data_IF_710987576292
#
_entry.id   IF_710987576292
#
_cell.length_a   1.000
_cell.length_b   1.000
_cell.length_c   1.000
_cell.angle_alpha   90.00
_cell.angle_beta   90.00
_cell.angle_gamma   90.00
#
_symmetry.space_group_name_H-M   'P 1'
#
loop_
_entity.id
_entity.type
_entity.pdbx_description
1 polymer ?
#
# COMPACT_ATOMS: atom_id res chain seq x y z
N UNK A 1 6.76 20.13 0.06
CA UNK A 1 5.72 18.93 0.21
C UNK A 1 6.36 18.11 1.65
N UNK A 2 5.81 17.78 2.57
CA UNK A 2 6.30 16.37 3.54
C UNK A 2 6.13 15.52 2.95
N UNK A 3 7.30 14.64 2.71
CA UNK A 3 7.23 13.31 1.68
C UNK A 3 6.48 11.89 2.30
N UNK A 4 6.06 12.15 3.32
CA UNK A 4 5.53 11.05 4.29
C UNK A 4 4.29 11.40 5.21
N UNK A 5 3.27 11.86 4.49
CA UNK A 5 1.49 12.14 5.07
C UNK A 5 0.90 11.15 3.86
N UNK A 6 0.35 10.54 4.74
CA UNK A 6 -1.02 9.80 4.58
C UNK A 6 -2.31 11.49 3.59
N UNK A 7 -2.99 10.35 2.71
CA UNK A 7 -3.95 11.53 2.20
C UNK A 7 -4.78 12.47 3.47
N UNK A 8 -5.37 13.30 3.81
CA UNK A 8 -5.95 13.64 4.57
C UNK A 8 -7.32 12.77 5.03
N UNK A 9 -7.84 12.45 3.91
CA UNK A 9 -9.08 11.74 4.70
C UNK A 9 -8.90 10.49 5.60
N UNK A 10 -7.59 10.03 5.07
CA UNK A 10 -7.23 8.67 5.67
C UNK A 10 -6.05 8.90 6.64
N UNK A 11 -5.72 10.21 7.31
CA UNK A 11 -4.75 10.61 8.16
C UNK A 11 -5.93 10.80 9.13
N UNK A 12 -6.98 11.56 9.12
CA UNK A 12 -8.37 11.73 9.77
C UNK A 12 -8.89 10.12 10.27
N UNK A 13 -8.94 9.23 9.98
CA UNK A 13 -9.78 7.82 10.00
C UNK A 13 -8.39 7.13 10.53
N UNK A 14 -7.12 6.93 9.91
CA UNK A 14 -6.21 6.66 11.53
C UNK A 14 -6.16 7.30 12.90
N UNK A 15 -6.44 8.82 12.60
CA UNK A 15 -6.31 9.28 14.18
C UNK A 15 -7.28 9.31 14.89
N UNK A 16 -8.70 8.65 14.23
CA UNK A 16 -9.55 8.06 15.05
C UNK A 16 -9.28 6.74 15.66
N UNK A 17 -8.45 5.91 14.82
CA UNK A 17 -8.35 4.40 14.89
C UNK A 17 -7.15 4.33 15.99
N UNK A 18 -5.97 4.84 16.06
CA UNK A 18 -4.95 4.88 16.70
C UNK A 18 -4.78 5.77 17.83
N UNK A 19 -3.86 5.25 18.98
CA UNK A 19 -3.66 6.42 19.87
C UNK A 19 -2.55 7.32 19.60
N UNK A 20 -2.08 6.76 18.83
CA UNK A 20 -0.95 7.86 18.33
C UNK A 20 -0.81 7.57 16.40
N UNK A 21 -0.55 8.63 15.84
CA UNK A 21 -0.06 8.87 14.52
C UNK A 21 0.97 7.53 14.13
N UNK A 22 0.67 6.88 12.87
CA UNK A 22 1.76 5.99 12.35
C UNK A 22 3.11 7.06 12.08
N UNK A 23 3.87 6.25 12.48
CA UNK A 23 5.77 7.00 11.86
C UNK A 23 5.70 6.79 10.64
N UNK A 24 6.21 7.76 10.02
CA UNK A 24 6.70 7.47 8.18
C UNK A 24 7.73 6.21 8.05
N UNK A 25 7.66 6.39 6.89
CA UNK A 25 8.62 5.48 6.18
C UNK A 25 9.60 6.30 4.94
N UNK A 26 10.37 6.45 5.91
CA UNK A 26 11.49 7.42 5.35
C UNK A 26 12.53 6.77 3.98
N UNK A 27 12.57 5.55 4.19
CA UNK A 27 13.22 4.68 2.94
C UNK A 27 12.27 4.45 1.93
N UNK A 28 11.39 5.02 2.13
CA UNK A 28 9.86 4.70 0.18
C UNK A 28 10.71 6.25 -0.37
N UNK A 29 11.32 6.74 -0.73
CA UNK A 29 11.54 7.85 -1.18
C UNK A 29 10.79 8.07 -2.43
N UNK A 30 9.53 8.18 -2.78
CA UNK A 30 8.87 8.34 -3.88
C UNK A 30 9.38 9.39 -4.99
N UNK A 31 9.80 10.55 -4.35
CA UNK A 31 10.49 11.82 -5.30
C UNK A 31 11.80 11.56 -5.06
N UNK A 32 12.79 10.98 -4.99
CA UNK A 32 13.64 10.00 -5.31
C UNK A 32 13.50 8.51 -4.99
N UNK A 33 13.25 8.34 -6.21
CA UNK A 33 12.65 6.38 -6.28
C UNK A 33 13.81 5.60 -5.38
N UNK A 34 14.47 4.88 -4.71
CA UNK A 34 15.19 4.09 -4.25
C UNK A 34 14.92 2.78 -5.13
N UNK A 35 14.14 2.67 -5.56
CA UNK A 35 13.94 1.33 -6.44
C UNK A 35 14.27 1.68 -8.16
N UNK A 36 15.07 2.87 -8.11
CA UNK A 36 15.29 3.55 -9.30
C UNK A 36 16.43 3.18 -9.79
N UNK A 37 17.35 3.39 -8.34
CA UNK A 37 18.50 3.12 -8.14
C UNK A 37 19.88 2.36 -9.24
N UNK A 38 20.84 2.62 -9.38
CA UNK A 38 21.75 2.02 -10.24
C UNK A 38 22.17 0.62 -9.14
N UNK A 39 21.97 0.74 -7.93
CA UNK A 39 21.87 -0.60 -6.69
C UNK A 39 21.19 -1.27 -6.71
N UNK A 40 20.11 -1.29 -7.47
CA UNK A 40 19.06 -2.33 -7.22
C UNK A 40 19.27 -2.76 -8.70
N UNK A 41 18.87 -4.64 -8.46
CA UNK A 41 19.47 -5.40 -9.53
C UNK A 41 18.44 -4.68 -10.90
N UNK A 42 18.94 -5.13 -12.40
CA UNK A 42 18.05 -4.42 -13.30
C UNK A 42 16.83 -5.49 -13.07
N UNK A 43 16.51 -6.22 -12.90
CA UNK A 43 15.29 -7.36 -13.15
C UNK A 43 14.69 -7.10 -11.18
N UNK A 44 14.83 -6.10 -10.65
CA UNK A 44 14.32 -5.62 -9.63
C UNK A 44 14.27 -4.34 -9.55
N UNK A 45 14.48 -3.43 -10.74
CA UNK A 45 14.50 -2.14 -11.15
C UNK A 45 13.49 -1.41 -10.94
N UNK A 46 12.73 -0.76 -10.44
CA UNK A 46 11.88 0.02 -11.00
C UNK A 46 12.10 0.96 -12.83
N UNK A 47 11.42 1.13 -13.67
CA UNK A 47 11.75 1.98 -14.30
C UNK A 47 11.25 3.64 -14.36
N UNK A 48 12.34 4.56 -14.14
CA UNK A 48 12.48 5.94 -14.13
C UNK A 48 10.71 7.00 -14.55
N UNK A 49 10.30 5.76 -15.58
CA UNK A 49 9.31 6.68 -16.32
C UNK A 49 7.65 5.90 -16.00
N UNK A 50 7.57 5.38 -14.88
CA UNK A 50 6.24 4.52 -14.29
C UNK A 50 6.75 4.43 -12.59
N UNK A 51 8.26 4.54 -11.85
CA UNK A 51 7.77 3.76 -10.86
C UNK A 51 7.10 2.75 -10.23
N UNK A 52 6.99 2.61 -8.97
CA UNK A 52 5.45 1.68 -8.57
C UNK A 52 4.21 2.11 -9.20
N UNK A 53 3.89 3.07 -10.35
CA UNK A 53 2.72 3.23 -11.11
C UNK A 53 2.40 2.46 -12.08
N UNK A 54 2.72 1.29 -11.73
CA UNK A 54 2.13 0.12 -13.06
C UNK A 54 1.27 -0.23 -12.48
N UNK A 55 0.10 0.29 -11.67
CA UNK A 55 -1.15 0.04 -11.66
C UNK A 55 -2.17 1.00 -11.38
N UNK A 56 -3.46 1.21 -12.08
CA UNK A 56 -4.49 1.93 -12.10
C UNK A 56 -5.22 1.63 -10.92
N UNK A 57 -5.57 2.32 -9.72
CA UNK A 57 -6.01 2.27 -8.75
C UNK A 57 -7.81 2.06 -8.89
N UNK A 58 -8.90 1.55 -8.17
CA UNK A 58 -10.10 1.73 -8.37
C UNK A 58 -10.35 3.17 -6.93
N UNK A 59 -11.20 3.80 -7.35
CA UNK A 59 -11.29 5.04 -6.95
C UNK A 59 -13.20 4.79 -6.43
N UNK A 60 -13.17 4.79 -4.67
CA UNK A 60 -14.44 4.86 -4.31
C UNK A 60 -15.70 6.02 -4.66
N UNK A 61 -16.35 5.85 -5.14
CA UNK A 61 -17.42 7.14 -5.62
C UNK A 61 -17.43 8.55 -4.82
N UNK A 62 -17.34 8.12 -3.13
CA UNK A 62 -17.10 9.72 -2.39
C UNK A 62 -15.38 10.06 -2.78
N UNK A 63 -14.43 9.27 -3.25
CA UNK A 63 -12.99 10.00 -3.98
C UNK A 63 -13.20 10.30 -4.82
N UNK A 64 -14.07 9.65 -6.30
CA UNK A 64 -15.07 10.85 -7.31
C UNK A 64 -14.85 11.91 -7.07
N UNK A 65 -15.87 11.39 -5.90
CA UNK A 65 -17.01 12.88 -5.66
C UNK A 65 -15.91 14.16 -4.74
N UNK A 66 -15.20 13.84 -4.35
CA UNK A 66 -14.05 14.59 -3.60
C UNK A 66 -13.15 14.91 -4.57
N UNK A 67 -12.14 14.25 -5.56
CA UNK A 67 -11.54 14.84 -6.86
C UNK A 67 -12.06 16.11 -7.28
N UNK A 68 -13.57 15.65 -8.03
CA UNK A 68 -14.35 16.77 -8.63
C UNK A 68 -14.32 17.90 -7.70
N UNK A 69 -14.68 17.70 -6.78
CA UNK A 69 -15.07 18.75 -5.66
C UNK A 69 -13.78 20.03 -5.37
N UNK A 70 -12.11 19.28 -5.62
CA UNK A 70 -11.51 19.87 -5.30
C UNK A 70 -10.66 20.97 -6.24
N UNK A 71 -10.53 22.15 -5.80
CA UNK A 71 -10.31 23.59 -7.09
C UNK A 71 -8.93 23.67 -6.25
N UNK A 72 -8.20 23.05 -5.94
CA UNK A 72 -6.69 22.91 -5.39
C UNK A 72 -6.30 22.99 -6.97
N UNK A 73 -4.92 24.14 -7.46
CA UNK A 73 -4.76 23.95 -8.68
C UNK A 73 -3.69 23.22 -8.97
N UNK A 74 -3.20 22.49 -7.92
CA UNK A 74 -2.54 21.16 -7.85
C UNK A 74 -3.34 20.00 -8.12
N UNK A 75 -4.31 19.56 -8.09
CA UNK A 75 -5.17 18.36 -8.21
C UNK A 75 -6.06 18.60 -9.86
N UNK A 76 -5.89 19.97 -10.45
CA UNK A 76 -6.58 20.13 -12.06
C UNK A 76 -6.19 18.89 -12.77
N UNK A 77 -5.07 18.87 -13.11
CA UNK A 77 -4.58 18.04 -13.33
C UNK A 77 -5.05 16.41 -13.64
N UNK A 78 -5.33 16.14 -12.49
CA UNK A 78 -5.86 14.74 -11.79
C UNK A 78 -7.44 14.72 -12.09
N UNK A 79 -8.03 15.89 -11.46
CA UNK A 79 -9.67 16.16 -11.99
C UNK A 79 -9.98 16.56 -13.40
N UNK A 80 -8.94 17.06 -14.58
CA UNK A 80 -8.97 16.67 -16.04
C UNK A 80 -9.37 15.52 -16.49
N UNK A 81 -8.09 14.59 -15.80
CA UNK A 81 -8.05 13.08 -16.43
C UNK A 81 -9.36 12.11 -15.63
N UNK A 82 -9.48 12.52 -15.10
CA UNK A 82 -11.12 11.88 -14.44
C UNK A 82 -12.23 12.19 -15.08
N UNK A 83 -12.35 13.64 -15.72
CA UNK A 83 -13.50 14.09 -16.13
C UNK A 83 -13.40 13.32 -18.04
N UNK A 84 -12.08 13.40 -18.36
CA UNK A 84 -12.20 12.72 -19.38
C UNK A 84 -12.46 11.01 -19.55
N UNK A 85 -11.90 10.34 -18.50
CA UNK A 85 -12.21 8.98 -18.11
C UNK A 85 -14.08 8.84 -18.13
N UNK A 86 -14.73 9.97 -16.70
CA UNK A 86 -16.20 10.15 -16.84
C UNK A 86 -17.17 10.06 -17.92
N UNK A 87 -16.38 11.05 -19.24
CA UNK A 87 -17.14 11.14 -20.48
C UNK A 87 -17.08 9.94 -21.25
N UNK A 88 -16.12 9.65 -21.00
CA UNK A 88 -15.94 8.33 -22.03
C UNK A 88 -16.18 6.96 -21.59
N UNK A 89 -17.31 7.13 -20.31
CA UNK A 89 -17.97 6.01 -19.64
C UNK A 89 -16.64 4.80 -19.15
N UNK A 90 -15.68 5.40 -18.88
CA UNK A 90 -14.62 4.29 -18.45
C UNK A 90 -14.38 3.62 -17.16
N UNK A 91 -15.09 3.04 -16.78
CA UNK A 91 -14.71 2.35 -15.51
C UNK A 91 -15.95 2.91 -14.88
N UNK A 92 -16.84 3.81 -14.90
CA UNK A 92 -17.71 4.08 -14.43
C UNK A 92 -18.86 3.42 -13.66
N UNK A 93 -19.31 3.19 -12.27
CA UNK A 93 -19.51 2.58 -11.63
C UNK A 93 -20.47 3.37 -10.55
N UNK A 94 -21.86 2.48 -9.74
CA UNK A 94 -21.67 3.28 -8.68
C UNK A 94 -20.92 3.37 -7.55
N UNK A 95 -20.32 1.97 -7.12
CA UNK A 95 -19.18 1.93 -6.28
C UNK A 95 -17.91 2.85 -6.12
N UNK A 96 -17.81 3.85 -7.47
CA UNK A 96 -16.77 3.99 -7.74
C UNK A 96 -16.25 4.31 -9.37
N UNK A 97 -14.62 4.76 -9.17
CA UNK A 97 -14.32 4.54 -10.96
C UNK A 97 -13.74 3.27 -10.81
N UNK A 98 -14.04 1.88 -11.45
CA UNK A 98 -13.46 1.02 -11.11
C UNK A 98 -11.92 0.48 -12.12
N UNK A 99 -11.49 -0.56 -12.47
CA UNK A 99 -10.74 -0.27 -13.77
C UNK A 99 -11.69 -1.20 -14.77
N UNK A 100 -10.79 -0.54 -16.03
CA UNK A 100 -11.99 -1.89 -17.41
C UNK A 100 -11.39 -3.15 -17.34
N UNK A 101 -11.69 -3.69 -17.71
CA UNK A 101 -11.58 -5.13 -18.25
C UNK A 101 -9.68 -4.98 -18.31
N UNK A 102 -9.74 -4.27 -20.12
CA UNK A 102 -7.98 -4.70 -20.77
C UNK A 102 -7.10 -4.09 -19.24
N UNK A 103 -7.72 -3.09 -18.39
CA UNK A 103 -6.81 -2.63 -17.81
C UNK A 103 -6.23 -3.92 -16.99
N UNK A 104 -7.50 -4.15 -16.15
CA UNK A 104 -7.53 -5.52 -15.12
C UNK A 104 -6.50 -6.85 -15.53
N UNK A 105 -6.94 -7.08 -16.68
CA UNK A 105 -6.27 -8.62 -17.19
C UNK A 105 -5.13 -7.76 -17.59
N UNK A 106 -4.59 -6.86 -18.41
CA UNK A 106 -3.00 -6.17 -18.85
C UNK A 106 -2.00 -6.44 -17.01
N UNK A 107 -2.64 -5.67 -15.92
CA UNK A 107 -2.19 -5.83 -14.44
C UNK A 107 -1.88 -7.37 -13.73
N UNK A 108 -3.10 -7.92 -14.05
CA UNK A 108 -2.99 -9.82 -13.89
C UNK A 108 -1.68 -10.31 -14.39
N UNK A 109 -1.33 -9.91 -15.38
CA UNK A 109 -0.41 -10.82 -16.36
C UNK A 109 0.77 -10.16 -16.19
N UNK A 110 0.59 -8.90 -15.69
CA UNK A 110 1.95 -8.18 -15.59
C UNK A 110 2.81 -8.38 -13.99
N UNK A 111 1.33 -8.90 -13.40
CA UNK A 111 1.85 -9.88 -11.74
C UNK A 111 2.35 -10.77 -12.07
N UNK A 112 1.62 -11.69 -12.67
CA UNK A 112 2.34 -13.15 -13.09
C UNK A 112 3.61 -12.97 -13.50
N UNK A 113 3.74 -12.19 -14.40
CA UNK A 113 5.40 -12.08 -15.08
C UNK A 113 6.18 -11.40 -14.16
N UNK A 114 5.92 -11.25 -12.99
CA UNK A 114 6.74 -10.28 -11.95
C UNK A 114 7.03 -9.10 -12.75
N UNK A 115 6.66 -7.97 -13.73
CA UNK A 115 7.00 -6.96 -14.17
C UNK A 115 6.45 -5.78 -13.06
N UNK A 116 6.14 -5.52 -12.57
CA UNK A 116 5.93 -4.90 -11.57
C UNK A 116 6.97 -3.34 -11.19
N UNK A 117 6.32 -2.08 -11.44
CA UNK A 117 7.33 -1.04 -11.65
C UNK A 117 8.49 -0.92 -12.65
N UNK A 118 8.35 -2.13 -13.69
CA UNK A 118 8.80 -2.32 -15.31
C UNK A 118 7.98 -1.95 -16.55
N UNK A 119 6.41 -2.15 -16.08
CA UNK A 119 5.80 -2.23 -17.87
C UNK A 119 5.07 -0.81 -17.87
N UNK A 120 5.94 -0.45 -18.82
CA UNK A 120 5.69 1.46 -19.14
C UNK A 120 4.46 1.07 -19.98
N UNK A 121 3.74 -0.18 -19.99
CA UNK A 121 2.60 0.18 -21.21
C UNK A 121 1.71 0.18 -20.13
N UNK A 122 1.72 -0.15 -18.93
CA UNK A 122 0.78 -0.18 -17.38
C UNK A 122 0.59 0.62 -16.67
N UNK A 123 1.44 2.02 -17.46
CA UNK A 123 1.38 3.65 -16.61
C UNK A 123 0.05 3.80 -16.31
N UNK A 124 -0.33 4.24 -15.24
CA UNK A 124 -1.29 4.62 -14.28
C UNK A 124 -1.49 6.36 -15.13
N UNK A 125 -2.93 6.20 -14.81
CA UNK A 125 -3.42 7.13 -16.02
C UNK A 125 -2.53 8.87 -15.06
N UNK A 126 -2.80 8.50 -13.61
CA UNK A 126 -2.82 9.42 -12.63
C UNK A 126 -0.98 9.98 -12.57
N UNK A 127 -0.07 9.01 -12.99
CA UNK A 127 1.08 9.56 -12.86
C UNK A 127 1.55 10.92 -13.51
N UNK A 128 2.45 11.48 -12.36
CA UNK A 128 2.98 12.74 -13.71
C UNK A 128 4.10 12.44 -13.53
N UNK A 129 4.73 12.99 -14.78
CA UNK A 129 6.26 12.10 -15.69
C UNK A 129 7.11 13.13 -14.80
N UNK A 130 6.89 14.23 -15.06
CA UNK A 130 7.77 15.07 -13.91
C UNK A 130 7.72 15.21 -12.55
N UNK A 131 8.90 14.49 -12.51
CA UNK A 131 8.92 14.61 -10.66
C UNK A 131 8.53 13.03 -10.29
N UNK A 132 7.76 12.14 -10.99
CA UNK A 132 7.44 11.02 -11.06
C UNK A 132 6.46 11.22 -9.51
N UNK A 133 5.43 11.70 -9.47
CA UNK A 133 4.24 12.12 -8.78
C UNK A 133 2.93 11.35 -8.98
N UNK A 134 1.71 11.59 -8.24
CA UNK A 134 0.09 11.46 -8.37
C UNK A 134 -0.55 12.83 -8.12
N UNK A 135 -0.92 12.93 -9.37
CA UNK A 135 -2.04 14.28 -9.87
C UNK A 135 -3.59 13.74 -8.82
N UNK A 136 -3.54 13.06 -8.49
CA UNK A 136 -4.72 12.51 -7.84
C UNK A 136 -4.15 12.18 -5.80
N UNK A 137 -2.53 12.70 -5.75
CA UNK A 137 -2.40 12.45 -4.07
C UNK A 137 -3.13 12.61 -3.28
N UNK A 138 -3.94 13.43 -3.17
CA UNK A 138 -4.89 13.77 -1.70
C UNK A 138 -6.36 12.92 -1.86
N UNK A 139 -6.64 12.36 -2.69
CA UNK A 139 -7.74 11.23 -2.83
C UNK A 139 -7.51 10.14 -3.56
N UNK A 140 -5.99 9.24 -3.57
CA UNK A 140 -5.62 8.16 -3.67
C UNK A 140 -6.34 7.01 -2.91
N UNK A 141 -6.35 5.98 -3.26
CA UNK A 141 -6.84 4.79 -2.36
C UNK A 141 -6.09 4.74 -1.74
N UNK A 142 -7.17 3.77 -1.11
CA UNK A 142 -6.23 2.69 0.38
C UNK A 142 -4.72 2.01 -0.57
N UNK A 143 -5.00 1.28 -0.99
CA UNK A 143 -4.30 0.48 -1.79
C UNK A 143 -2.75 1.64 -2.07
N UNK A 144 -2.88 2.39 -3.07
CA UNK A 144 -2.23 3.15 -3.41
C UNK A 144 -1.32 4.21 -1.58
N UNK A 145 -2.34 4.49 -1.19
CA UNK A 145 -1.88 5.50 0.38
C UNK A 145 -1.14 4.84 1.27
N UNK A 146 -0.69 3.20 1.10
CA UNK A 146 -0.24 2.17 2.07
C UNK A 146 0.59 1.84 1.60
N UNK A 147 0.81 1.84 0.03
CA UNK A 147 2.19 1.27 -0.60
C UNK A 147 3.40 1.82 -0.47
N UNK A 148 4.42 0.75 0.32
CA UNK A 148 6.00 1.28 0.78
C UNK A 148 6.82 0.34 0.21
N UNK A 149 7.12 0.23 -0.74
CA UNK A 149 8.51 0.04 -1.52
C UNK A 149 9.64 -0.43 -0.58
N UNK A 150 9.66 0.00 0.42
CA UNK A 150 10.79 -0.10 1.64
C UNK A 150 9.85 0.09 3.04
N UNK A 151 10.38 -0.27 4.03
CA UNK A 151 9.74 -0.18 5.50
C UNK A 151 11.22 -0.01 6.45
N UNK A 152 10.84 0.98 7.30
CA UNK A 152 12.15 1.54 8.18
C UNK A 152 12.33 0.84 9.54
N UNK A 153 11.07 -0.30 9.74
CA UNK A 153 11.16 -1.62 10.57
C UNK A 153 11.22 -2.81 10.15
N UNK A 154 11.38 -3.11 8.56
CA UNK A 154 11.49 -4.19 8.32
C UNK A 154 9.92 -4.39 8.06
N UNK A 155 9.67 -6.05 8.15
CA UNK A 155 8.70 -6.92 7.67
C UNK A 155 7.48 -6.58 8.97
N UNK A 156 8.19 -5.65 10.07
CA UNK A 156 7.14 -5.24 11.40
C UNK A 156 6.56 -3.94 10.45
N UNK A 157 7.22 -3.06 9.94
CA UNK A 157 6.67 -2.09 9.36
C UNK A 157 5.50 -2.10 7.86
N UNK A 158 5.84 -3.42 7.24
CA UNK A 158 5.25 -4.22 6.41
C UNK A 158 4.03 -4.27 6.77
N UNK A 159 3.72 -5.13 7.57
CA UNK A 159 2.86 -5.56 8.37
C UNK A 159 1.67 -4.76 8.97
N UNK A 160 2.42 -3.68 9.89
CA UNK A 160 1.63 -2.79 10.22
C UNK A 160 0.96 -1.87 8.48
N UNK A 161 1.54 -1.49 7.96
CA UNK A 161 0.64 -1.06 6.71
C UNK A 161 -0.22 -2.02 5.56
N UNK A 162 0.40 -3.54 6.09
CA UNK A 162 -0.69 -4.25 5.30
C UNK A 162 -2.08 -4.50 6.52
N UNK A 163 -2.19 -4.53 7.91
CA UNK A 163 -3.00 -4.16 8.67
C UNK A 163 -4.23 -3.01 8.35
N UNK A 164 -3.24 -1.85 7.86
CA UNK A 164 -3.85 -0.43 7.55
C UNK A 164 -4.70 -0.62 6.13
N UNK A 165 -3.99 -1.15 5.15
CA UNK A 165 -4.50 -0.90 3.77
C UNK A 165 -5.74 -2.08 4.11
N UNK A 166 -6.00 -2.77 4.59
CA UNK A 166 -6.86 -4.04 4.95
C UNK A 166 -7.78 -3.49 5.66
N UNK A 167 -7.86 -2.23 6.54
CA UNK A 167 -8.94 -1.85 7.27
C UNK A 167 -9.15 -0.39 6.00
N UNK A 168 -8.53 0.53 5.48
CA UNK A 168 -8.75 1.31 4.50
C UNK A 168 -9.47 0.51 3.25
N UNK A 169 -9.58 -0.65 3.00
CA UNK A 169 -9.79 -1.00 1.37
C UNK A 169 -11.19 -1.27 2.22
N UNK A 170 -11.42 -1.71 3.63
CA UNK A 170 -13.01 -2.57 3.95
C UNK A 170 -13.86 -1.42 4.48
N UNK A 171 -13.32 0.03 4.45
CA UNK A 171 -13.72 1.25 5.00
C UNK A 171 -14.48 2.33 3.72
N UNK A 172 -13.71 1.90 2.67
CA UNK A 172 -13.71 2.19 1.75
C UNK A 172 -14.57 1.74 0.51
N UNK A 173 -14.92 0.17 0.84
CA UNK A 173 -15.86 -0.44 0.24
C UNK A 173 -16.83 -0.35 0.79
N UNK A 174 -17.06 -0.41 2.36
CA UNK A 174 -18.28 -0.41 3.19
C UNK A 174 -18.94 1.14 3.14
N UNK A 175 -18.05 2.12 2.84
CA UNK A 175 -18.15 3.39 2.53
C UNK A 175 -18.98 3.90 0.96
N UNK A 176 -18.29 3.28 0.43
CA UNK A 176 -18.83 3.34 -1.00
C UNK A 176 -20.11 2.50 -1.50
N UNK A 177 -20.51 1.34 -0.75
CA UNK A 177 -21.69 0.57 -0.65
C UNK A 177 -22.79 1.67 0.06
N UNK A 178 -22.65 2.06 1.20
CA UNK A 178 -23.84 2.53 2.47
C UNK A 178 -23.80 4.21 1.15
N UNK A 179 -23.00 4.87 0.56
CA UNK A 179 -23.09 5.79 -0.65
C UNK A 179 -23.89 5.53 -1.39
N UNK A 180 -23.41 4.87 -1.99
CA UNK A 180 -24.08 4.55 -3.68
C UNK A 180 -25.95 3.90 -3.06
N UNK A 181 -26.24 2.68 -1.97
CA UNK A 181 -27.87 2.99 -1.68
C UNK A 181 -28.41 4.34 -0.90
N UNK A 182 -27.58 4.92 -0.75
CA UNK A 182 -28.25 6.42 0.12
C UNK A 182 -28.52 7.54 -0.85
N UNK A 183 -27.58 7.67 -1.86
CA UNK A 183 -27.92 8.67 -2.89
C UNK A 183 -28.48 8.10 -3.74
N UNK A 184 -29.30 6.77 -4.41
CA UNK A 184 -30.51 6.45 -5.03
C UNK A 184 -31.59 6.41 -4.23
N UNK A 185 -31.72 5.29 -3.02
CA UNK A 185 -32.63 5.07 -2.98
C UNK A 185 -33.55 6.01 -1.20
N UNK A 186 -32.42 7.05 -0.49
CA UNK A 186 -32.64 7.75 0.48
C UNK A 186 -33.39 6.78 1.91
N UNK A 187 -33.78 6.01 2.01
CA UNK A 187 -33.95 4.93 3.13
C UNK A 187 -33.27 3.59 3.15
N UNK A 188 -33.32 3.24 4.15
CA UNK A 188 -32.27 2.02 4.71
C UNK A 188 -32.64 0.55 4.26
N UNK A 189 -34.26 0.60 3.71
CA UNK A 189 -35.54 -0.28 3.88
C UNK A 189 -34.98 -1.18 2.73
N UNK A 190 -34.15 -0.96 1.63
CA UNK A 190 -33.96 -0.98 0.53
C UNK A 190 -32.27 -1.55 0.21
N UNK A 191 -31.88 -1.43 1.05
CA UNK A 191 -30.15 -1.60 0.98
C UNK A 191 -30.24 -3.24 0.46
N UNK A 192 -30.24 -3.98 1.00
CA UNK A 192 -30.16 -5.79 0.37
C UNK A 192 -30.50 -5.92 -1.06
N UNK A 193 -31.88 -4.82 -1.77
CA UNK A 193 -32.50 -5.03 -2.96
C UNK A 193 -31.02 -4.34 -3.96
N UNK A 194 -30.30 -2.62 -3.25
CA UNK A 194 -29.84 -1.78 -4.28
C UNK A 194 -28.39 -2.93 -4.08
N UNK A 195 -27.77 -3.43 -2.95
CA UNK A 195 -26.64 -3.82 -3.22
C UNK A 195 -26.72 -4.55 -4.50
N UNK A 196 -27.49 -5.75 -3.85
CA UNK A 196 -27.90 -6.90 -5.00
C UNK A 196 -27.76 -6.40 -6.40
N UNK A 197 -28.44 -4.90 -6.68
CA UNK A 197 -28.88 -4.40 -8.15
C UNK A 197 -27.43 -4.14 -8.57
N UNK A 198 -26.65 -3.76 -7.48
CA UNK A 198 -25.04 -2.62 -7.79
C UNK A 198 -24.29 -3.99 -8.37
N UNK A 199 -24.75 -5.26 -7.87
CA UNK A 199 -24.13 -6.35 -8.31
C UNK A 199 -24.44 -7.39 -9.71
N UNK A 200 -25.52 -7.09 -9.55
CA UNK A 200 -26.12 -7.75 -10.91
C UNK A 200 -26.00 -6.57 -12.02
N UNK A 201 -25.06 -5.55 -12.09
CA UNK A 201 -24.96 -4.54 -12.61
C UNK A 201 -25.98 -3.57 -13.59
N UNK A 202 -27.05 -4.01 -12.93
CA UNK A 202 -28.58 -2.86 -13.01
C UNK A 202 -28.70 -2.03 -12.88
N UNK A 203 -27.66 -0.57 -13.09
CA UNK A 203 -27.20 0.66 -12.60
C UNK A 203 -27.68 1.33 -14.21
N UNK A 204 -27.25 0.68 -14.99
CA UNK A 204 -27.22 1.64 -16.69
C UNK A 204 -28.30 2.71 -16.74
N UNK A 205 -29.69 2.46 -16.63
CA UNK A 205 -30.88 3.54 -16.19
C UNK A 205 -30.55 4.49 -14.70
N UNK A 206 -29.49 4.39 -13.88
CA UNK A 206 -29.41 5.10 -12.67
C UNK A 206 -28.48 6.67 -12.88
N UNK A 207 -28.29 6.84 -13.49
CA UNK A 207 -27.13 8.08 -13.35
C UNK A 207 -27.43 9.25 -14.23
N UNK A 208 -28.21 9.76 -14.72
CA UNK A 208 -28.23 10.78 -15.44
C UNK A 208 -27.24 11.55 -15.53
N UNK A 209 -27.34 12.19 -14.68
CA UNK A 209 -26.34 12.77 -14.09
C UNK A 209 -24.77 12.18 -13.41
N UNK A 210 -24.01 11.54 -14.11
CA UNK A 210 -22.62 11.17 -13.70
C UNK A 210 -21.94 11.89 -12.42
N UNK A 211 -21.53 13.34 -12.87
CA UNK A 211 -20.41 13.89 -11.95
C UNK A 211 -21.26 14.52 -10.59
N UNK A 212 -22.97 14.90 -10.75
CA UNK A 212 -23.64 15.72 -9.59
C UNK A 212 -23.89 14.10 -8.66
N UNK A 213 -24.05 13.22 -9.17
CA UNK A 213 -23.88 11.31 -8.28
C UNK A 213 -22.62 11.48 -7.10
N UNK A 214 -21.80 11.92 -8.05
CA UNK A 214 -20.35 11.00 -7.40
C UNK A 214 -19.87 12.27 -6.33
N UNK A 215 -20.35 13.81 -6.53
CA UNK A 215 -20.06 14.59 -5.93
C UNK A 215 -21.26 14.64 -4.38
N UNK A 216 -22.78 14.36 -4.98
CA UNK A 216 -23.15 13.81 -3.36
C UNK A 216 -22.72 12.87 -2.58
N UNK A 217 -22.07 12.21 -3.40
CA UNK A 217 -21.41 10.99 -2.54
C UNK A 217 -20.68 11.22 -1.72
N UNK A 218 -19.57 12.04 -1.84
CA UNK A 218 -18.68 12.87 -1.49
C UNK A 218 -19.26 13.97 -0.08
N UNK A 219 -20.32 14.37 -0.21
CA UNK A 219 -21.11 15.49 0.12
C UNK A 219 -21.76 14.21 1.50
N UNK A 220 -22.22 13.35 1.57
CA UNK A 220 -22.69 12.40 2.43
C UNK A 220 -21.56 11.31 2.92
N UNK A 221 -20.62 11.47 2.54
CA UNK A 221 -19.18 10.88 3.23
C UNK A 221 -18.95 11.84 4.30
N UNK A 222 -19.07 13.41 4.11
CA UNK A 222 -18.78 14.37 4.89
C UNK A 222 -19.62 14.55 6.08
N UNK A 223 -20.73 13.90 6.15
CA UNK A 223 -21.76 13.90 7.22
C UNK A 223 -21.37 12.59 7.85
N UNK A 224 -20.76 12.02 7.72
CA UNK A 224 -20.43 10.64 8.40
C UNK A 224 -19.20 10.75 9.50
N UNK A 225 -18.84 10.72 10.82
CA UNK A 225 -18.07 10.60 11.81
C UNK A 225 -17.52 9.65 11.60
N UNK A 226 -16.69 9.02 12.41
CA UNK A 226 -15.65 7.94 12.62
C UNK A 226 -16.81 6.58 13.41
N UNK A 227 -17.58 7.08 14.27
CA UNK A 227 -18.73 5.62 14.73
C UNK A 227 -19.82 5.43 13.87
N UNK A 228 -20.05 6.66 13.05
CA UNK A 228 -21.01 6.28 11.98
C UNK A 228 -20.18 5.15 10.90
N UNK A 229 -19.00 5.40 10.71
CA UNK A 229 -17.94 4.30 9.84
C UNK A 229 -18.20 3.19 10.42
N UNK A 230 -17.77 2.87 11.62
CA UNK A 230 -17.75 1.87 12.11
C UNK A 230 -18.95 1.34 12.24
N UNK A 231 -20.04 1.74 12.69
CA UNK A 231 -21.34 1.10 12.47
C UNK A 231 -22.11 0.62 10.85
N UNK A 232 -21.23 0.96 10.02
CA UNK A 232 -21.32 0.32 8.26
C UNK A 232 -21.73 -0.83 8.43
N UNK A 233 -20.32 -1.61 8.96
CA UNK A 233 -20.34 -3.08 9.27
C UNK A 233 -19.05 -3.29 10.79
N UNK A 234 -19.74 -2.90 11.64
CA UNK A 234 -19.14 -3.51 13.10
C UNK A 234 -18.35 -4.72 12.88
N UNK A 235 -18.99 -5.77 12.17
CA UNK A 235 -19.00 -7.12 12.64
C UNK A 235 -16.96 -7.17 11.94
N UNK A 236 -17.05 -6.74 10.69
CA UNK A 236 -15.43 -6.85 10.38
C UNK A 236 -14.40 -5.67 10.39
N UNK A 237 -15.15 -4.55 10.99
CA UNK A 237 -14.50 -2.90 11.00
C UNK A 237 -13.14 -3.28 12.68
N UNK A 238 -14.45 -3.70 13.42
CA UNK A 238 -13.85 -3.61 14.49
C UNK A 238 -12.54 -4.55 15.21
N UNK A 239 -12.66 -5.88 14.12
CA UNK A 239 -11.09 -6.63 14.27
C UNK A 239 -10.35 -6.23 13.20
N UNK A 240 -10.51 -5.62 12.44
CA UNK A 240 -9.36 -4.87 11.70
C UNK A 240 -8.64 -3.62 12.57
N UNK A 241 -9.73 -2.38 13.44
CA UNK A 241 -8.88 -1.66 14.03
C UNK A 241 -8.20 -2.21 15.19
N UNK A 242 -8.88 -3.21 15.57
CA UNK A 242 -7.83 -4.04 16.60
C UNK A 242 -6.38 -4.48 16.01
N UNK A 243 -6.78 -4.92 14.87
CA UNK A 243 -5.33 -5.66 14.01
C UNK A 243 -3.91 -4.49 13.44
N UNK A 244 -4.91 -3.27 13.45
CA UNK A 244 -4.11 -2.49 13.14
C UNK A 244 -3.57 -1.95 14.47
N UNK A 245 -4.36 -1.70 15.48
CA UNK A 245 -3.55 -1.33 16.72
C UNK A 245 -2.69 -2.51 17.78
N UNK A 246 -2.57 -3.60 17.22
CA UNK A 246 -1.86 -4.84 17.41
C UNK A 246 -0.96 -4.75 17.21
N UNK A 247 -1.02 -4.43 15.33
CA UNK A 247 0.57 -4.32 14.86
C UNK A 247 1.18 -3.08 15.14
N UNK A 248 0.61 -1.92 15.26
CA UNK A 248 1.20 -0.81 15.64
C UNK A 248 2.20 -0.89 17.25
N UNK A 249 1.70 -1.46 18.16
CA UNK A 249 1.90 -2.34 19.13
C UNK A 249 2.83 -2.91 19.15
N UNK A 250 2.89 -4.02 18.33
CA UNK A 250 4.23 -4.86 17.66
C UNK A 250 5.47 -4.28 17.19
N UNK A 251 5.30 -3.15 16.90
CA UNK A 251 6.48 -2.23 16.29
C UNK A 251 7.44 -2.08 17.06
N UNK A 252 6.95 -1.51 18.14
CA UNK A 252 7.40 -1.08 19.21
C UNK A 252 8.17 -1.95 20.44
N UNK A 253 7.89 -3.05 20.12
CA UNK A 253 7.51 -4.45 21.16
C UNK A 253 9.44 -4.75 20.64
N UNK A 254 10.32 -5.11 21.43
CA UNK A 254 11.93 -5.31 20.78
C UNK A 254 11.90 -6.73 21.07
N UNK A 255 12.71 -7.49 20.17
CA UNK A 255 12.45 -9.23 20.16
C UNK A 255 13.37 -9.32 21.91
N UNK A 256 13.17 -10.67 21.99
CA UNK A 256 13.36 -11.27 23.08
C UNK A 256 15.38 -11.69 23.01
N UNK A 257 16.00 -11.03 24.35
CA UNK A 257 17.24 -11.12 24.16
C UNK A 257 18.14 -12.63 23.89
N UNK A 258 17.31 -14.07 24.49
CA UNK A 258 17.42 -14.80 25.04
C UNK A 258 16.95 -15.66 23.67
N UNK A 259 16.31 -15.28 22.81
CA UNK A 259 15.99 -15.93 21.42
C UNK A 259 16.50 -16.96 20.89
N UNK A 260 16.92 -18.21 20.35
CA UNK A 260 17.83 -18.12 19.29
C UNK A 260 17.15 -18.41 17.57
N UNK A 261 17.65 -18.36 16.76
CA UNK A 261 17.57 -17.93 15.63
C UNK A 261 17.89 -18.77 14.39
N UNK A 262 16.77 -18.87 13.67
CA UNK A 262 17.37 -19.60 12.43
C UNK A 262 16.98 -18.76 10.72
N UNK A 263 17.84 -19.30 9.96
CA UNK A 263 17.66 -19.20 8.64
C UNK A 263 16.66 -18.99 8.20
N UNK A 264 15.60 -18.11 7.31
CA UNK A 264 14.03 -18.08 7.07
C UNK A 264 13.67 -17.52 5.93
N UNK A 265 15.25 -16.94 5.11
CA UNK A 265 14.84 -16.24 3.91
C UNK A 265 15.03 -16.93 2.80
N UNK A 266 15.23 -16.49 1.85
CA UNK A 266 15.91 -16.89 0.00
C UNK A 266 16.93 -16.08 -0.07
N UNK A 267 18.35 -16.87 -0.17
CA UNK A 267 19.46 -16.32 -1.04
C UNK A 267 19.34 -16.31 -2.68
N UNK A 268 19.49 -15.68 -3.44
CA UNK A 268 19.89 -15.31 -4.76
C UNK A 268 21.09 -15.00 -5.15
N UNK A 269 22.11 -15.47 -6.30
CA UNK A 269 23.07 -15.09 -6.75
C UNK A 269 22.85 -14.79 -7.83
N UNK A 270 23.00 -13.21 -8.26
CA UNK A 270 22.65 -12.50 -9.63
C UNK A 270 24.29 -11.83 -10.01
N UNK A 271 24.74 -11.68 -10.68
CA UNK A 271 25.91 -11.49 -11.54
C UNK A 271 26.87 -10.94 -9.94
N UNK A 272 27.54 -12.32 -9.78
CA UNK A 272 28.15 -11.78 -8.59
C UNK A 272 27.71 -10.93 -7.53
N UNK A 273 26.80 -10.76 -7.10
CA UNK A 273 26.06 -10.49 -6.21
C UNK A 273 25.22 -11.20 -5.32
N UNK A 274 25.81 -11.47 -4.01
CA UNK A 274 24.66 -12.28 -2.82
C UNK A 274 23.07 -11.43 -2.44
N UNK A 275 22.18 -11.94 -2.93
CA UNK A 275 20.95 -11.17 -2.29
C UNK A 275 20.42 -11.88 -1.20
N UNK A 276 19.71 -12.00 0.34
CA UNK A 276 19.48 -11.91 1.25
C UNK A 276 18.06 -11.80 0.96
N UNK A 277 16.67 -12.18 1.11
CA UNK A 277 15.23 -11.52 1.08
C UNK A 277 14.17 -12.31 2.38
N UNK A 278 14.02 -11.56 2.79
CA UNK A 278 12.58 -12.26 3.86
C UNK A 278 11.55 -11.65 3.27
N UNK A 279 10.95 -10.80 4.26
CA UNK A 279 9.42 -10.42 4.10
C UNK A 279 9.26 -10.04 2.88
N UNK A 280 9.98 -9.00 1.98
CA UNK A 280 9.55 -8.22 0.26
C UNK A 280 10.38 -8.35 -0.33
N UNK A 281 10.32 -8.82 -1.50
CA UNK A 281 11.71 -9.08 -2.00
C UNK A 281 12.33 -7.87 -2.98
N UNK A 282 11.27 -6.51 -2.70
CA UNK A 282 12.14 -5.54 -3.07
C UNK A 282 13.01 -4.75 -2.06
N UNK A 283 13.07 -5.66 -0.43
CA UNK A 283 13.83 -5.41 0.63
C UNK A 283 15.05 -5.84 0.68
N UNK A 284 15.15 -6.89 -0.51
CA UNK A 284 16.55 -7.03 -0.07
C UNK A 284 17.91 -6.87 0.05
N UNK A 285 18.64 -7.54 1.09
CA UNK A 285 19.84 -7.57 1.48
C UNK A 285 20.83 -7.99 0.36
N UNK A 286 21.75 -7.01 -0.14
CA UNK A 286 23.33 -7.30 -1.02
C UNK A 286 24.09 -7.76 0.31
N UNK A 287 25.02 -8.72 0.22
CA UNK A 287 26.19 -9.00 1.16
C UNK A 287 27.19 -9.90 0.42
N UNK A 288 28.39 -10.09 0.86
CA UNK A 288 29.41 -10.60 0.35
C UNK A 288 28.91 -12.29 0.67
N UNK A 289 29.50 -12.95 -0.30
CA UNK A 289 29.32 -14.37 -0.70
C UNK A 289 29.89 -14.97 1.11
N UNK A 290 30.89 -14.61 1.72
CA UNK A 290 31.37 -15.33 3.17
C UNK A 290 30.18 -14.60 3.86
N UNK A 291 29.24 -13.92 4.21
CA UNK A 291 27.92 -13.09 4.72
C UNK A 291 26.89 -14.31 4.33
N UNK A 292 26.78 -13.87 3.23
CA UNK A 292 25.61 -15.02 2.49
C UNK A 292 25.83 -16.50 2.75
N UNK A 293 26.73 -16.87 3.04
CA UNK A 293 27.12 -17.99 3.65
C UNK A 293 27.23 -18.55 4.68
N UNK A 294 27.52 -17.75 5.94
CA UNK A 294 26.89 -17.56 7.31
C UNK A 294 25.99 -17.93 7.51
N UNK A 295 25.08 -16.47 7.14
CA UNK A 295 23.62 -16.48 7.18
C UNK A 295 22.60 -17.50 6.86
N UNK A 296 23.35 -17.98 5.56
CA UNK A 296 22.27 -18.90 4.98
C UNK A 296 22.34 -20.35 5.90
N UNK A 297 23.10 -20.79 6.28
CA UNK A 297 23.87 -21.94 7.43
C UNK A 297 23.40 -21.58 8.70
N UNK A 298 23.06 -20.94 9.07
CA UNK A 298 22.39 -20.16 10.52
C UNK A 298 21.34 -21.04 10.94
N UNK A 299 21.62 -21.95 11.70
CA UNK A 299 20.88 -22.73 12.13
C UNK A 299 21.18 -22.78 13.59
N UNK A 300 19.69 -21.92 14.38
CA UNK A 300 19.72 -22.68 15.73
C UNK A 300 20.68 -22.12 16.89
N UNK A 301 20.84 -20.39 16.37
CA UNK A 301 21.97 -20.02 17.32
C UNK A 301 21.31 -18.64 17.79
N UNK A 302 22.17 -18.16 18.91
CA UNK A 302 21.73 -16.81 18.99
C UNK A 302 22.43 -15.50 18.63
N UNK A 303 22.27 -14.16 18.63
CA UNK A 303 22.26 -13.42 18.17
C UNK A 303 23.62 -13.13 18.21
N UNK A 304 24.03 -12.98 19.50
CA UNK A 304 25.58 -13.17 20.35
C UNK A 304 26.66 -13.93 19.14
N UNK A 305 26.42 -15.14 19.48
CA UNK A 305 27.34 -16.04 18.33
C UNK A 305 27.33 -15.55 16.76
N UNK A 306 26.32 -15.43 16.21
CA UNK A 306 26.31 -14.96 15.11
C UNK A 306 26.69 -13.22 14.82
N UNK A 307 26.82 -12.39 15.79
CA UNK A 307 27.56 -10.96 15.77
C UNK A 307 28.87 -11.33 15.64
N UNK A 308 29.66 -12.15 17.08
CA UNK A 308 30.57 -12.88 17.05
C UNK A 308 31.19 -12.98 15.18
N UNK A 309 30.56 -14.33 14.57
CA UNK A 309 30.55 -14.97 13.72
C UNK A 309 30.85 -13.88 12.40
N UNK A 310 30.27 -12.92 12.19
CA UNK A 310 29.65 -11.71 11.36
C UNK A 310 31.08 -10.36 11.58
N UNK A 311 31.68 -10.10 12.31
CA UNK A 311 32.26 -9.27 13.00
C UNK A 311 33.63 -10.20 12.71
N UNK A 312 33.99 -11.38 12.41
CA UNK A 312 35.43 -11.99 11.88
C UNK A 312 35.09 -11.67 10.77
N UNK A 313 34.15 -11.79 9.81
CA UNK A 313 34.17 -11.26 8.05
C UNK A 313 34.12 -9.83 7.20
N UNK A 314 33.12 -9.15 8.41
CA UNK A 314 33.29 -7.83 7.89
C UNK A 314 34.41 -7.27 8.64
N UNK A 315 35.13 -6.27 7.60
CA UNK A 315 36.16 -5.11 7.96
C UNK A 315 35.99 -4.31 8.91
N UNK A 316 35.00 -4.11 9.31
CA UNK A 316 34.57 -2.85 10.51
C UNK A 316 33.68 -3.37 11.11
N UNK A 317 33.92 -2.87 12.48
CA UNK A 317 33.21 -3.68 14.16
C UNK A 317 31.73 -3.11 14.33
N UNK A 318 31.34 -1.82 13.29
CA UNK A 318 29.99 -0.98 13.34
C UNK A 318 29.25 -1.62 12.53
N UNK A 319 29.51 -2.58 11.59
CA UNK A 319 28.78 -3.18 10.21
C UNK A 319 28.05 -4.47 10.69
N UNK A 320 28.73 -5.44 11.69
CA UNK A 320 28.00 -6.06 12.14
C UNK A 320 26.46 -6.03 12.89
N UNK A 321 25.96 -5.36 13.85
CA UNK A 321 25.01 -5.31 14.75
C UNK A 321 24.24 -4.48 14.02
N UNK A 322 24.28 -3.45 12.66
CA UNK A 322 23.60 -3.02 11.91
C UNK A 322 23.07 -3.85 11.17
N UNK A 323 23.79 -5.19 10.53
CA UNK A 323 23.52 -6.39 9.51
C UNK A 323 22.79 -6.35 10.11
N UNK A 324 23.24 -7.27 11.65
CA UNK A 324 22.24 -8.26 12.44
C UNK A 324 20.80 -7.95 12.35
N UNK A 325 20.84 -6.51 12.97
CA UNK A 325 19.48 -6.25 13.48
C UNK A 325 18.57 -6.03 11.91
N UNK A 326 19.25 -5.54 10.58
CA UNK A 326 18.95 -5.69 9.25
C UNK A 326 17.88 -7.06 8.96
N UNK A 327 18.88 -8.15 9.42
CA UNK A 327 18.46 -9.29 8.59
C UNK A 327 17.50 -10.02 9.67
N UNK A 328 16.97 -9.63 11.28
CA UNK A 328 15.75 -9.55 11.96
C UNK A 328 14.86 -9.11 11.74
N UNK A 329 15.07 -7.66 11.31
CA UNK A 329 13.89 -6.69 10.78
C UNK A 329 13.35 -7.26 9.32
N UNK A 330 14.60 -7.35 8.71
CA UNK A 330 13.99 -7.81 6.96
C UNK A 330 13.08 -9.45 7.21
N UNK A 331 13.04 -10.34 8.80
CA UNK A 331 12.68 -11.46 8.19
C UNK A 331 13.95 -12.63 7.58
N UNK A 332 14.81 -12.26 7.92
CA UNK A 332 15.94 -13.08 6.74
C UNK A 332 16.29 -14.30 8.11
N UNK A 333 16.12 -13.67 8.94
CA UNK A 333 16.46 -14.59 10.44
C UNK A 333 15.28 -14.45 11.38
N UNK A 334 14.65 -15.33 11.82
CA UNK A 334 13.56 -15.79 12.51
C UNK A 334 13.74 -16.35 14.07
N UNK A 335 13.22 -15.98 14.79
CA UNK A 335 13.06 -16.97 16.05
C UNK A 335 12.87 -18.26 15.80
N UNK A 336 14.00 -19.63 16.02
CA UNK A 336 13.32 -20.72 15.95
C UNK A 336 12.45 -21.21 16.67
N UNK A 337 11.74 -22.51 16.66
CA UNK A 337 10.44 -22.90 17.06
C UNK A 337 10.72 -23.84 18.08
#
# INVERSE_FOLDING_TARGET
MSDDALPPLYADWLGEALPAPPAPEHRATCGDCVLCKPAVPEEERFRAETKCCTYVPRLPNFLVGRILADEDPAMARGKAILLDRLRRGIGVHPMGMVVDDREQIAYELLVEAGLFGQATDLKCPWFITDGGLCSIWRHRNATCSTWYCRHDQGARGHRFWQAVEALLKHLEHTAALHLAVRTRFGRPRDRAHAEAAILRGEWDDWITDIEGYYRATADHLAALDWEALLRLDPTLTLPLVEAVQDAQFQRHTPPPSETRYTFAGTHRETSGQHRLSGYLRFAALSVSPDTAHLVTRWRDGTLAELAGALQSSLDTDDAAPQLLQRLIDDEILKPAP
#
